data_IF_067992379185
#
_entry.id   IF_067992379185
#
_cell.length_a   1.000
_cell.length_b   1.000
_cell.length_c   1.000
_cell.angle_alpha   90.00
_cell.angle_beta   90.00
_cell.angle_gamma   90.00
#
_symmetry.space_group_name_H-M   'P 1'
#
loop_
_entity.id
_entity.type
_entity.pdbx_description
1 polymer ?
#
# COMPACT_ATOMS: atom_id res chain seq x y z
N UNK A 1 1.07 -37.41 32.56
CA UNK A 1 0.24 -35.40 32.46
C UNK A 1 1.31 -35.42 30.99
N UNK A 2 1.32 -35.50 30.13
CA UNK A 2 2.29 -34.83 28.46
C UNK A 2 1.73 -33.24 29.11
N UNK A 3 3.01 -32.75 28.97
CA UNK A 3 3.45 -31.41 28.91
C UNK A 3 3.42 -31.10 27.67
N UNK A 4 2.11 -30.05 27.31
CA UNK A 4 1.88 -29.99 25.75
C UNK A 4 2.83 -28.58 25.54
N UNK A 5 3.75 -28.91 24.61
CA UNK A 5 4.84 -27.92 24.21
C UNK A 5 4.58 -26.95 24.06
N UNK A 6 5.14 -25.59 24.75
CA UNK A 6 5.16 -24.32 24.06
C UNK A 6 5.99 -24.51 23.09
N UNK A 7 5.63 -24.08 21.66
CA UNK A 7 6.44 -24.12 21.00
C UNK A 7 6.82 -22.25 21.29
N UNK A 8 8.08 -22.75 21.80
CA UNK A 8 8.89 -21.51 22.60
C UNK A 8 8.65 -20.19 21.41
N UNK A 9 8.26 -19.18 21.90
CA UNK A 9 8.38 -18.09 20.95
C UNK A 9 9.99 -17.97 20.33
N UNK A 10 9.68 -18.10 18.92
CA UNK A 10 11.27 -17.40 18.28
C UNK A 10 11.31 -16.14 17.86
N UNK A 11 12.17 -15.74 18.24
CA UNK A 11 12.43 -13.73 17.93
C UNK A 11 13.02 -13.88 16.66
N UNK A 12 13.83 -14.80 16.43
CA UNK A 12 14.36 -14.88 15.09
C UNK A 12 13.63 -14.94 13.83
N UNK A 13 12.51 -16.04 14.55
CA UNK A 13 11.55 -16.36 12.93
C UNK A 13 10.78 -14.84 12.75
N UNK A 14 10.26 -13.97 14.09
CA UNK A 14 9.62 -12.97 13.44
C UNK A 14 10.94 -11.71 13.02
N UNK A 15 12.16 -11.49 13.16
CA UNK A 15 12.87 -10.61 12.94
C UNK A 15 13.25 -11.07 11.38
N UNK A 16 13.29 -12.15 11.28
CA UNK A 16 13.29 -12.88 9.57
C UNK A 16 12.16 -11.98 9.11
N UNK A 17 11.00 -12.25 9.35
CA UNK A 17 9.36 -11.81 8.77
C UNK A 17 9.41 -10.62 8.71
N UNK A 18 10.22 -9.74 9.81
CA UNK A 18 10.05 -7.94 10.14
C UNK A 18 11.04 -7.56 8.74
N UNK A 19 12.02 -8.40 8.29
CA UNK A 19 12.66 -7.97 7.21
C UNK A 19 12.85 -8.44 6.44
N UNK A 20 11.88 -9.51 5.74
CA UNK A 20 10.91 -9.55 4.89
C UNK A 20 9.88 -8.65 4.16
N UNK A 21 8.89 -8.27 5.45
CA UNK A 21 7.92 -7.09 5.14
C UNK A 21 8.52 -5.84 5.34
N UNK A 22 9.39 -5.58 5.22
CA UNK A 22 9.80 -4.07 5.09
C UNK A 22 10.59 -4.38 3.78
N UNK A 23 11.78 -5.24 3.00
CA UNK A 23 12.01 -5.15 2.01
C UNK A 23 10.74 -5.13 0.86
N UNK A 24 9.56 -6.43 1.35
CA UNK A 24 9.18 -6.06 0.22
C UNK A 24 7.78 -4.94 -0.08
N UNK A 25 7.88 -3.81 0.94
CA UNK A 25 7.39 -2.50 1.14
C UNK A 25 8.51 -1.56 0.32
N UNK A 26 9.77 -1.90 0.42
CA UNK A 26 10.65 -0.85 -0.60
C UNK A 26 10.88 -1.58 -1.90
N UNK A 27 10.33 -2.44 -2.05
CA UNK A 27 10.70 -3.25 -3.61
C UNK A 27 8.73 -2.32 -3.88
N UNK A 28 7.64 -2.51 -3.66
CA UNK A 28 6.36 -2.16 -3.86
C UNK A 28 6.99 0.11 -3.75
N UNK A 29 7.68 0.06 -3.09
CA UNK A 29 7.96 2.06 -2.94
C UNK A 29 8.78 2.28 -4.69
N UNK A 30 9.36 0.93 -4.94
CA UNK A 30 10.29 1.00 -6.24
C UNK A 30 9.55 0.80 -7.61
N UNK A 31 8.61 0.10 -7.46
CA UNK A 31 7.35 -0.74 -8.37
C UNK A 31 6.29 0.91 -8.88
N UNK A 32 6.22 1.69 -7.61
CA UNK A 32 5.04 2.83 -7.71
C UNK A 32 5.47 4.23 -8.41
N UNK A 33 6.60 4.61 -8.94
CA UNK A 33 6.56 5.77 -9.63
C UNK A 33 6.41 5.62 -11.11
N UNK A 34 7.10 4.50 -11.81
CA UNK A 34 6.66 3.91 -13.22
C UNK A 34 5.47 3.81 -13.29
N UNK A 35 4.53 3.22 -12.40
CA UNK A 35 3.09 3.42 -12.14
C UNK A 35 2.46 4.68 -12.42
N UNK A 36 2.70 5.32 -11.09
CA UNK A 36 2.22 6.68 -11.09
C UNK A 36 2.47 7.65 -12.59
N UNK A 37 3.83 7.68 -12.93
CA UNK A 37 4.19 8.12 -13.98
C UNK A 37 3.27 7.93 -15.37
N UNK A 38 2.85 6.39 -15.37
CA UNK A 38 2.34 5.92 -16.46
C UNK A 38 0.77 6.75 -16.49
N UNK A 39 0.02 6.68 -15.43
CA UNK A 39 -1.48 7.26 -14.93
C UNK A 39 -1.19 8.65 -15.28
N UNK A 40 -0.12 9.25 -14.80
CA UNK A 40 -0.35 10.95 -14.83
C UNK A 40 -0.11 11.48 -16.47
N UNK A 41 0.75 10.10 -17.21
CA UNK A 41 0.81 10.85 -18.72
C UNK A 41 -0.67 10.61 -19.32
N UNK A 42 -1.50 8.80 -18.89
CA UNK A 42 -2.33 8.94 -19.41
C UNK A 42 -3.75 10.29 -18.93
N UNK A 43 -3.11 11.31 -20.29
CA UNK A 43 -4.69 12.15 -20.53
C UNK A 43 -5.27 12.81 -19.55
N UNK A 44 -5.43 13.33 -18.60
CA UNK A 44 -6.50 14.23 -17.78
C UNK A 44 -7.98 14.42 -19.11
N UNK A 45 -8.70 14.38 -18.83
CA UNK A 45 -9.74 14.45 -19.47
C UNK A 45 -11.08 15.65 -19.39
N UNK A 46 -10.92 16.63 -20.38
CA UNK A 46 -11.53 17.98 -20.09
C UNK A 46 -12.64 17.85 -20.34
N UNK A 47 -13.69 18.43 -19.63
CA UNK A 47 -14.99 18.40 -19.90
C UNK A 47 -15.57 19.71 -21.50
N UNK A 48 -14.98 18.77 -22.54
CA UNK A 48 -15.78 19.38 -23.53
C UNK A 48 -16.32 18.42 -24.61
N UNK A 49 -17.09 19.04 -25.49
CA UNK A 49 -17.77 18.17 -26.96
C UNK A 49 -16.72 17.12 -26.56
N UNK A 50 -17.51 15.80 -26.78
CA UNK A 50 -16.39 14.54 -26.79
C UNK A 50 -16.17 13.53 -25.65
N UNK A 51 -15.91 14.57 -24.30
CA UNK A 51 -15.47 14.26 -23.24
C UNK A 51 -15.91 12.42 -22.78
N UNK A 52 -16.71 12.48 -22.94
CA UNK A 52 -16.73 10.95 -22.67
C UNK A 52 -16.39 9.85 -23.24
N UNK A 53 -15.88 9.91 -25.33
CA UNK A 53 -16.07 9.28 -25.53
C UNK A 53 -13.64 9.22 -25.25
N UNK A 54 -13.38 10.41 -24.79
CA UNK A 54 -12.29 10.48 -24.54
C UNK A 54 -12.02 9.88 -22.94
N UNK A 55 -12.69 9.97 -21.98
CA UNK A 55 -12.91 9.42 -20.92
C UNK A 55 -12.50 7.57 -20.98
N UNK A 56 -13.47 7.43 -22.21
CA UNK A 56 -13.42 5.75 -22.50
C UNK A 56 -12.07 5.02 -22.59
N UNK A 57 -11.74 6.36 -23.67
CA UNK A 57 -10.22 5.70 -24.13
C UNK A 57 -9.18 5.46 -23.10
N UNK A 58 -9.61 6.59 -22.25
CA UNK A 58 -8.76 6.94 -21.21
C UNK A 58 -8.38 5.50 -20.12
N UNK A 59 -10.06 5.29 -19.85
CA UNK A 59 -10.23 3.73 -18.97
C UNK A 59 -9.85 2.70 -19.67
N UNK A 60 -9.57 2.93 -21.04
CA UNK A 60 -9.21 1.33 -21.98
C UNK A 60 -8.03 1.27 -21.64
N UNK A 61 -6.89 2.40 -21.58
CA UNK A 61 -5.47 2.40 -21.46
C UNK A 61 -4.77 2.32 -20.09
N UNK A 62 -6.17 2.97 -18.94
CA UNK A 62 -5.36 2.89 -17.89
C UNK A 62 -5.98 1.52 -16.81
N UNK A 63 -7.19 0.51 -17.37
CA UNK A 63 -7.52 0.29 -16.73
C UNK A 63 -7.06 -1.34 -15.65
N UNK A 64 -5.94 -1.63 -16.67
CA UNK A 64 -5.26 -3.14 -15.89
C UNK A 64 -4.44 -2.13 -15.14
N UNK A 65 -3.20 -1.16 -15.67
CA UNK A 65 -2.18 -0.89 -14.64
C UNK A 65 -2.82 -0.07 -13.29
N UNK A 66 -4.07 0.85 -13.71
CA UNK A 66 -4.60 1.04 -12.59
C UNK A 66 -4.82 0.35 -11.49
N UNK A 67 -5.51 -1.04 -11.84
CA UNK A 67 -5.76 -2.09 -11.12
C UNK A 67 -4.19 -2.92 -10.42
N UNK A 68 -3.68 -2.85 -10.94
CA UNK A 68 -2.30 -3.15 -10.39
C UNK A 68 -1.73 -2.57 -9.27
N UNK A 69 -1.59 -0.98 -9.93
CA UNK A 69 -1.22 0.22 -8.87
C UNK A 69 -2.29 0.11 -7.80
N UNK A 70 -3.42 -0.31 -7.52
CA UNK A 70 -4.56 -0.54 -6.37
C UNK A 70 -4.17 -1.81 -5.62
N UNK A 71 -3.79 -2.31 -6.23
CA UNK A 71 -3.06 -4.02 -5.63
C UNK A 71 -1.80 -3.91 -4.52
N UNK A 72 -0.94 -3.13 -5.71
CA UNK A 72 0.52 -2.87 -4.85
C UNK A 72 -0.13 -1.89 -3.67
N UNK A 73 -0.91 -0.65 -3.97
CA UNK A 73 -1.25 0.02 -2.98
C UNK A 73 -2.08 -0.66 -1.59
N UNK A 74 -2.98 -1.48 -1.92
CA UNK A 74 -3.38 -2.70 -0.84
C UNK A 74 -2.48 -3.61 -0.05
N UNK A 75 -1.34 -3.54 -1.06
CA UNK A 75 -0.13 -5.10 -0.59
C UNK A 75 0.69 -4.15 0.88
N UNK A 76 1.06 -2.84 -0.19
CA UNK A 76 1.62 -2.22 0.93
C UNK A 76 0.86 -1.69 2.43
N UNK A 77 0.05 -1.48 2.34
CA UNK A 77 -0.78 -0.83 3.36
C UNK A 77 -0.67 -2.52 4.44
N UNK A 78 -1.26 -3.79 4.00
CA UNK A 78 -1.16 -4.78 4.51
C UNK A 78 -0.12 -5.14 5.34
N UNK A 79 1.20 -4.84 4.66
CA UNK A 79 2.94 -4.99 4.65
C UNK A 79 3.23 -4.15 6.52
N UNK A 80 2.26 -2.52 5.94
CA UNK A 80 2.57 -1.57 7.26
C UNK A 80 1.87 -1.58 8.51
N UNK A 81 0.90 -3.06 8.67
CA UNK A 81 -0.06 -3.30 9.50
C UNK A 81 1.18 -4.44 10.26
N UNK A 82 1.28 -5.38 9.04
CA UNK A 82 2.04 -6.33 9.75
C UNK A 82 3.51 -5.98 10.08
N UNK A 83 4.24 -5.12 10.06
CA UNK A 83 5.35 -4.50 10.20
C UNK A 83 5.25 -4.03 11.82
N UNK A 84 4.08 -3.24 11.85
CA UNK A 84 3.90 -2.50 13.45
C UNK A 84 3.84 -3.31 13.93
N UNK A 85 2.54 -4.61 13.98
CA UNK A 85 2.27 -5.49 14.81
C UNK A 85 3.81 -6.74 15.68
N UNK A 86 4.57 -6.59 14.05
CA UNK A 86 6.00 -7.29 14.41
C UNK A 86 7.19 -6.26 15.47
N UNK A 87 6.73 -4.57 15.02
CA UNK A 87 7.64 -3.92 16.15
C UNK A 87 7.38 -4.02 17.13
N UNK A 88 5.66 -4.26 17.76
CA UNK A 88 5.70 -4.10 18.88
C UNK A 88 6.05 -5.38 19.71
N UNK A 89 5.99 -6.38 19.25
CA UNK A 89 6.32 -7.91 19.55
C UNK A 89 7.15 -7.50 20.09
N UNK A 90 8.22 -7.65 19.03
CA UNK A 90 9.77 -7.70 19.17
C UNK A 90 10.27 -6.48 20.16
N UNK A 91 9.62 -5.36 20.03
CA UNK A 91 10.33 -4.59 21.12
C UNK A 91 9.91 -4.86 22.80
N UNK A 92 8.99 -5.31 22.98
CA UNK A 92 8.70 -6.24 24.31
C UNK A 92 9.88 -7.51 24.76
N UNK A 93 10.08 -7.75 23.76
CA UNK A 93 11.19 -9.14 24.19
C UNK A 93 12.72 -8.23 24.55
N UNK A 94 12.67 -7.33 23.28
CA UNK A 94 14.42 -6.72 23.74
C UNK A 94 14.49 -5.50 24.61
N UNK A 95 13.19 -4.97 24.73
CA UNK A 95 13.24 -4.28 26.22
C UNK A 95 13.57 -5.35 27.43
N UNK A 96 13.18 -6.06 27.61
CA UNK A 96 13.08 -7.13 28.64
C UNK A 96 14.62 -7.75 28.89
N UNK A 97 14.63 -7.90 27.12
CA UNK A 97 16.23 -8.56 27.53
C UNK A 97 17.36 -7.48 27.16
N UNK A 98 17.18 -6.14 28.07
CA UNK A 98 17.57 -5.02 27.75
C UNK A 98 18.97 -4.12 26.96
N UNK A 99 18.31 -4.87 25.54
CA UNK A 99 19.17 -4.67 23.91
C UNK A 99 18.89 -3.66 23.38
N UNK A 100 19.21 -2.51 23.58
CA UNK A 100 19.09 -1.60 23.42
C UNK A 100 19.08 -0.96 21.77
N UNK A 101 20.43 -1.64 21.51
CA UNK A 101 20.58 -1.34 20.10
C UNK A 101 19.36 -1.75 18.71
N UNK A 102 18.77 -3.47 19.83
CA UNK A 102 17.40 -3.85 18.56
C UNK A 102 16.85 -2.63 18.86
N UNK A 103 16.35 -2.65 20.12
CA UNK A 103 14.79 -0.79 20.26
C UNK A 103 14.79 -0.15 19.41
N UNK A 104 16.59 0.56 19.54
CA UNK A 104 16.26 1.77 18.13
C UNK A 104 16.53 0.90 16.97
N UNK A 105 16.66 -0.34 16.45
CA UNK A 105 16.48 -0.13 15.19
C UNK A 105 14.84 -0.54 14.71
N UNK A 106 14.22 -1.11 15.81
CA UNK A 106 12.83 -0.92 15.42
C UNK A 106 12.02 0.30 15.62
N UNK A 107 12.43 1.30 16.50
CA UNK A 107 11.98 2.56 16.41
C UNK A 107 12.32 3.04 14.93
N UNK A 108 13.57 2.92 14.33
CA UNK A 108 13.69 3.81 13.05
C UNK A 108 12.69 3.32 12.10
N UNK A 109 12.53 1.87 12.24
CA UNK A 109 11.48 1.16 11.33
C UNK A 109 10.14 1.59 10.92
N UNK A 110 9.47 1.44 12.62
CA UNK A 110 8.04 2.41 13.06
C UNK A 110 8.16 3.94 12.59
N UNK A 111 8.89 4.78 12.68
CA UNK A 111 8.56 5.85 12.51
C UNK A 111 9.33 6.38 10.90
N UNK A 112 9.62 5.26 10.09
CA UNK A 112 10.03 5.63 8.61
C UNK A 112 8.06 4.58 8.47
N UNK A 113 8.15 3.55 8.74
CA UNK A 113 6.40 3.22 8.49
C UNK A 113 5.55 3.92 8.66
N UNK A 114 5.63 4.92 9.53
CA UNK A 114 4.28 6.02 9.96
C UNK A 114 4.57 6.83 9.50
N UNK A 115 5.65 7.30 8.79
CA UNK A 115 5.77 8.65 7.52
C UNK A 115 5.30 8.53 6.19
N UNK A 116 5.33 6.49 5.71
CA UNK A 116 4.93 6.79 4.98
C UNK A 116 2.83 6.21 4.77
N UNK A 117 2.49 6.32 5.66
CA UNK A 117 1.42 5.75 5.78
C UNK A 117 0.23 6.70 5.49
N UNK A 118 0.32 7.74 6.04
CA UNK A 118 -0.27 8.73 5.13
C UNK A 118 -0.31 9.08 3.83
N UNK A 119 0.70 9.10 2.52
CA UNK A 119 1.29 9.26 1.46
C UNK A 119 0.30 8.00 0.66
N UNK A 120 0.47 6.67 1.82
CA UNK A 120 -0.26 5.26 0.86
C UNK A 120 -1.88 5.35 1.02
N UNK A 121 -2.23 6.11 2.12
CA UNK A 121 -3.88 6.63 2.90
C UNK A 121 -4.34 7.45 1.33
N UNK A 122 -3.77 8.36 1.03
CA UNK A 122 -3.82 9.48 0.00
C UNK A 122 -3.95 8.67 -1.56
N UNK A 123 -2.77 7.55 -1.84
CA UNK A 123 -2.80 6.87 -2.67
C UNK A 123 -3.82 5.67 -2.80
N UNK A 124 -4.29 4.85 -2.18
CA UNK A 124 -5.25 4.06 -2.06
C UNK A 124 -6.55 4.69 -2.61
N UNK A 125 -6.80 6.05 -1.79
CA UNK A 125 -7.82 6.82 -2.11
C UNK A 125 -7.95 7.01 -3.49
N UNK A 126 -6.82 7.59 -4.09
CA UNK A 126 -6.60 7.86 -5.30
C UNK A 126 -6.81 6.71 -6.39
N UNK A 127 -6.90 5.55 -5.61
CA UNK A 127 -6.53 4.31 -6.57
C UNK A 127 -7.81 3.71 -6.55
N UNK A 128 -8.97 4.28 -5.83
CA UNK A 128 -9.92 3.48 -5.62
C UNK A 128 -10.70 3.55 -6.46
N UNK A 129 -11.33 3.78 -7.41
CA UNK A 129 -12.05 3.50 -8.97
C UNK A 129 -11.41 2.22 -9.43
N UNK A 130 -10.04 2.12 -9.51
CA UNK A 130 -9.22 0.57 -9.90
C UNK A 130 -8.99 -0.38 -9.15
N UNK A 131 -9.80 -1.15 -7.91
CA UNK A 131 -10.14 -1.38 -7.04
C UNK A 131 -10.82 -3.44 -7.71
N UNK A 132 -11.60 -2.90 -9.21
CA UNK A 132 -11.63 -4.19 -9.53
C UNK A 132 -11.59 -3.94 -10.77
N UNK A 133 -11.44 -5.00 -11.79
CA UNK A 133 -11.48 -5.05 -13.03
C UNK A 133 -12.72 -4.75 -14.19
N UNK A 134 -13.85 -4.09 -13.62
CA UNK A 134 -15.30 -4.24 -13.55
C UNK A 134 -15.50 -2.72 -14.56
N UNK A 135 -14.59 -2.72 -15.44
CA UNK A 135 -14.99 -1.21 -16.53
C UNK A 135 -16.11 -0.24 -15.99
N UNK A 136 -17.26 -0.93 -16.19
CA UNK A 136 -18.87 -0.38 -15.41
C UNK A 136 -18.82 0.50 -14.60
N UNK A 137 -18.43 -0.34 -13.21
CA UNK A 137 -17.94 0.04 -11.92
C UNK A 137 -17.03 1.36 -12.26
N UNK A 138 -15.52 0.62 -13.22
CA UNK A 138 -14.26 2.26 -12.58
C UNK A 138 -14.87 3.55 -13.59
N UNK A 139 -15.64 2.81 -14.79
CA UNK A 139 -16.81 4.35 -15.52
C UNK A 139 -17.63 4.91 -14.50
N UNK A 140 -18.76 4.55 -13.62
CA UNK A 140 -19.37 4.77 -12.76
C UNK A 140 -18.29 5.72 -11.75
N UNK A 141 -17.64 5.40 -10.81
CA UNK A 141 -16.65 6.05 -10.14
C UNK A 141 -15.92 7.32 -10.68
N UNK A 142 -15.34 7.18 -11.66
CA UNK A 142 -14.84 8.42 -12.24
C UNK A 142 -16.15 9.39 -12.82
N UNK A 143 -16.70 9.06 -13.05
CA UNK A 143 -18.08 10.34 -13.90
C UNK A 143 -18.05 10.60 -12.49
N UNK A 144 -18.69 9.92 -11.24
CA UNK A 144 -19.31 10.42 -10.07
C UNK A 144 -17.14 11.24 -9.41
N UNK A 145 -16.48 11.36 -9.68
CA UNK A 145 -15.79 12.39 -9.16
C UNK A 145 -15.28 13.47 -10.30
N UNK A 146 -15.44 13.23 -11.55
CA UNK A 146 -15.62 14.39 -12.48
C UNK A 146 -16.63 14.94 -12.63
N UNK A 147 -18.15 14.81 -11.88
CA UNK A 147 -19.02 15.72 -12.04
C UNK A 147 -19.06 16.50 -10.48
N UNK A 148 -17.97 15.72 -9.38
CA UNK A 148 -17.89 16.68 -7.81
C UNK A 148 -16.68 17.72 -8.44
N UNK A 149 -16.00 17.80 -9.47
CA UNK A 149 -14.97 19.04 -9.46
C UNK A 149 -15.22 19.92 -10.26
N UNK A 150 -16.84 19.85 -11.12
CA UNK A 150 -17.30 20.73 -11.70
C UNK A 150 -18.21 21.65 -11.49
N UNK A 151 -18.49 21.55 -10.16
CA UNK A 151 -19.35 22.31 -9.49
C UNK A 151 -18.67 23.03 -8.36
#
# INVERSE_FOLDING_TARGET
MPEKGSDMYNPATDEASLDRCVRRLLEIIQEFPPIGEFLEAAEPVETGPGWEKRLAAHLSRVRIPGFCANRLAVEAWTLTELIAVRVITLRSIYSDAGNQEKVRKLDGIEAETEAFAPLLHATMASLEPFSSLDGKSQWEAMLKRYKNKTR
#
